data_IF_309265586838
#
_entry.id   IF_309265586838
#
_cell.length_a   1.000
_cell.length_b   1.000
_cell.length_c   1.000
_cell.angle_alpha   90.00
_cell.angle_beta   90.00
_cell.angle_gamma   90.00
#
_symmetry.space_group_name_H-M   'P 1'
#
loop_
_entity.id
_entity.type
_entity.pdbx_description
1 polymer ?
#
# COMPACT_ATOMS: atom_id res chain seq x y z
N UNK A 1 4.38 -13.22 29.06
CA UNK A 1 3.31 -11.85 29.73
C UNK A 1 3.58 -10.71 28.94
N UNK A 2 4.68 -10.16 29.25
CA UNK A 2 5.10 -8.62 28.07
C UNK A 2 5.50 -9.00 26.75
N UNK A 3 5.82 -10.21 26.70
CA UNK A 3 5.86 -11.04 25.24
C UNK A 3 4.62 -10.74 24.20
N UNK A 4 3.26 -11.64 25.15
CA UNK A 4 2.54 -11.42 24.58
C UNK A 4 1.46 -10.22 24.02
N UNK A 5 1.90 -9.38 25.57
CA UNK A 5 1.24 -7.73 24.97
C UNK A 5 1.93 -7.38 24.09
N UNK A 6 3.22 -6.99 23.83
CA UNK A 6 3.93 -6.59 22.70
C UNK A 6 3.45 -7.38 21.13
N UNK A 7 3.38 -8.41 21.24
CA UNK A 7 2.51 -8.95 19.95
C UNK A 7 1.11 -8.29 19.61
N UNK A 8 0.20 -8.09 21.22
CA UNK A 8 -0.75 -7.90 21.08
C UNK A 8 -1.30 -6.54 20.27
N UNK A 9 0.01 -5.72 20.50
CA UNK A 9 0.22 -4.37 20.25
C UNK A 9 0.89 -4.37 18.81
N UNK A 10 1.54 -5.09 18.25
CA UNK A 10 2.70 -4.99 17.14
C UNK A 10 1.32 -4.98 16.10
N UNK A 11 0.86 -4.17 15.91
CA UNK A 11 -0.68 -3.92 14.81
C UNK A 11 0.67 -2.78 13.66
N UNK A 12 -0.07 -3.40 12.45
CA UNK A 12 0.37 -3.04 11.43
C UNK A 12 1.59 -3.70 10.60
N UNK A 13 2.63 -2.88 9.99
CA UNK A 13 3.33 -3.74 8.88
C UNK A 13 4.51 -3.30 9.79
N UNK A 14 5.93 -4.73 9.76
CA UNK A 14 6.65 -4.50 9.97
C UNK A 14 7.48 -3.83 8.47
N UNK A 15 9.06 -3.61 9.00
CA UNK A 15 9.84 -2.62 7.76
C UNK A 15 9.74 -3.75 6.84
N UNK A 16 10.29 -4.94 7.59
CA UNK A 16 10.76 -6.13 6.17
C UNK A 16 9.54 -6.25 5.08
N UNK A 17 8.26 -6.05 5.90
CA UNK A 17 7.06 -6.55 5.60
C UNK A 17 6.65 -5.57 4.29
N UNK A 18 7.01 -4.24 4.54
CA UNK A 18 6.80 -2.89 3.83
C UNK A 18 7.73 -3.34 2.88
N UNK A 19 9.40 -3.19 2.66
CA UNK A 19 10.12 -3.51 1.87
C UNK A 19 9.74 -4.65 1.29
N UNK A 20 9.10 -5.42 1.93
CA UNK A 20 8.77 -6.66 0.57
C UNK A 20 7.37 -6.17 -0.55
N UNK A 21 6.47 -5.41 0.48
CA UNK A 21 5.12 -4.87 -0.58
C UNK A 21 5.96 -4.16 -1.48
N UNK A 22 7.11 -3.31 -1.69
CA UNK A 22 7.13 -2.08 -2.50
C UNK A 22 8.07 -2.98 -3.69
N UNK A 23 9.22 -4.38 -3.15
CA UNK A 23 9.24 -5.07 -4.13
C UNK A 23 8.06 -5.89 -4.69
N UNK A 24 7.19 -6.69 -4.32
CA UNK A 24 6.65 -6.93 -5.20
C UNK A 24 5.64 -6.12 -5.57
N UNK A 25 5.55 -4.97 -5.74
CA UNK A 25 5.33 -3.71 -6.56
C UNK A 25 6.33 -3.42 -7.61
N UNK A 26 7.39 -3.77 -7.57
CA UNK A 26 8.25 -3.75 -8.78
C UNK A 26 9.41 -3.23 -8.20
N UNK A 27 9.26 -2.45 -6.91
CA UNK A 27 11.26 -1.95 -6.57
C UNK A 27 11.40 -1.01 -7.03
N UNK A 28 12.16 -0.59 -7.80
CA UNK A 28 12.68 0.47 -8.01
C UNK A 28 12.10 1.27 -9.33
N UNK A 29 11.76 0.30 -10.07
CA UNK A 29 11.23 0.59 -11.66
C UNK A 29 9.41 0.95 -10.68
N UNK A 30 9.13 0.46 -9.85
CA UNK A 30 7.62 0.94 -9.70
C UNK A 30 7.77 2.21 -8.98
N UNK A 31 9.14 2.88 -8.25
CA UNK A 31 8.59 3.96 -7.62
C UNK A 31 9.21 4.95 -9.03
N UNK A 32 9.94 4.22 -9.97
CA UNK A 32 10.04 5.69 -10.91
C UNK A 32 9.11 5.91 -12.03
N UNK A 33 8.34 4.86 -12.26
CA UNK A 33 6.96 4.58 -12.84
C UNK A 33 5.79 5.40 -12.69
N UNK A 34 5.90 5.53 -11.14
CA UNK A 34 4.03 5.60 -10.44
C UNK A 34 4.63 7.43 -9.57
N UNK A 35 6.25 7.69 -9.51
CA UNK A 35 5.94 8.70 -8.33
C UNK A 35 5.95 8.10 -7.18
N UNK A 36 6.03 7.06 -6.74
CA UNK A 36 5.24 6.96 -5.09
C UNK A 36 6.77 7.15 -4.61
N UNK A 37 6.62 7.84 -3.18
CA UNK A 37 7.29 8.54 -2.39
C UNK A 37 6.72 8.67 -1.11
N UNK A 38 7.66 9.01 -0.04
CA UNK A 38 7.16 9.32 1.30
C UNK A 38 6.28 8.10 1.77
N UNK A 39 7.16 7.15 1.59
CA UNK A 39 6.80 5.83 2.62
C UNK A 39 6.32 6.19 3.91
N UNK A 40 5.49 5.43 5.02
CA UNK A 40 4.81 5.43 5.91
C UNK A 40 4.89 4.36 6.30
N UNK A 41 5.36 3.84 7.19
CA UNK A 41 4.77 1.94 7.67
C UNK A 41 4.03 2.42 9.12
N UNK A 42 2.57 2.58 9.56
CA UNK A 42 1.92 2.67 10.38
C UNK A 42 1.29 1.50 10.94
N UNK A 43 0.14 1.95 11.71
CA UNK A 43 -0.45 0.27 11.99
C UNK A 43 -1.38 -0.12 11.26
N UNK A 44 -1.74 0.97 10.38
CA UNK A 44 -2.79 0.16 9.19
C UNK A 44 -2.03 0.09 8.01
N UNK A 45 -0.63 -0.58 8.29
CA UNK A 45 0.41 -0.96 7.02
C UNK A 45 1.28 0.25 6.05
N UNK A 46 1.04 -0.23 5.23
CA UNK A 46 2.49 0.93 4.26
C UNK A 46 1.78 1.71 3.69
N UNK A 47 1.68 3.13 3.87
CA UNK A 47 0.78 3.86 3.26
C UNK A 47 2.31 5.03 2.53
N UNK A 48 2.13 5.45 0.76
CA UNK A 48 3.08 6.30 0.54
C UNK A 48 2.01 6.98 -0.45
N UNK A 49 2.87 8.05 -1.43
CA UNK A 49 2.09 9.11 -2.15
C UNK A 49 2.25 8.49 -3.29
N UNK A 50 1.40 8.36 -4.18
CA UNK A 50 1.97 8.41 -5.36
C UNK A 50 1.44 9.54 -6.82
N UNK A 51 2.13 9.31 -8.08
CA UNK A 51 1.95 10.84 -9.06
C UNK A 51 0.76 10.73 -9.80
N UNK A 52 0.12 11.71 -10.25
CA UNK A 52 -1.01 11.93 -10.44
C UNK A 52 -1.71 11.21 -11.86
N UNK A 53 -2.93 10.45 -12.04
CA UNK A 53 -2.98 9.61 -12.64
C UNK A 53 -4.82 10.06 -12.55
N UNK A 54 -5.08 8.94 -13.69
CA UNK A 54 -6.73 9.34 -14.21
C UNK A 54 -7.82 8.82 -13.00
N UNK A 55 -7.32 8.23 -12.28
CA UNK A 55 -8.13 7.81 -10.93
C UNK A 55 -8.28 9.25 -9.30
N UNK A 56 -7.11 10.08 -9.60
CA UNK A 56 -7.51 11.10 -8.78
C UNK A 56 -6.36 10.15 -7.56
N UNK A 57 -6.34 9.43 -7.57
CA UNK A 57 -5.72 8.75 -6.14
C UNK A 57 -4.49 9.19 -6.21
N UNK A 58 -4.41 9.65 -4.72
CA UNK A 58 -2.66 10.25 -4.47
C UNK A 58 -2.16 9.86 -3.36
N UNK A 59 -3.01 8.69 -2.59
CA UNK A 59 -2.05 7.49 -1.57
C UNK A 59 -2.49 6.48 -1.77
N UNK A 60 -2.06 5.76 -1.39
CA UNK A 60 -2.29 4.21 -1.43
C UNK A 60 -1.69 3.49 0.06
N UNK A 61 -2.75 2.64 0.72
CA UNK A 61 -2.68 2.24 1.51
C UNK A 61 -2.60 0.53 1.83
N UNK A 62 -1.52 -0.08 2.23
CA UNK A 62 -1.45 -1.68 1.67
C UNK A 62 -1.04 -2.07 2.96
N UNK A 63 -2.10 -3.63 3.44
CA UNK A 63 -1.82 -3.96 5.10
C UNK A 63 -1.88 -5.24 4.57
N UNK A 64 -1.38 -5.86 5.38
CA UNK A 64 -0.93 -7.49 5.26
C UNK A 64 -2.05 -7.96 6.33
N UNK A 65 -3.11 -8.55 6.01
CA UNK A 65 -4.20 -8.86 6.83
C UNK A 65 -3.76 -10.50 7.08
N UNK A 66 -4.49 -11.36 8.35
CA UNK A 66 -4.52 -12.74 8.91
C UNK A 66 -4.23 -13.55 7.90
N UNK A 67 -5.08 -13.20 6.95
CA UNK A 67 -4.93 -14.57 5.81
C UNK A 67 -4.00 -14.56 4.62
N UNK A 68 -2.77 -13.73 5.17
CA UNK A 68 -1.43 -13.49 4.30
C UNK A 68 -1.88 -13.12 3.37
N UNK A 69 -2.76 -11.97 3.05
CA UNK A 69 -3.16 -11.54 1.82
C UNK A 69 -2.98 -9.85 1.87
N UNK A 70 -3.46 -8.82 1.10
CA UNK A 70 -3.20 -8.10 0.60
C UNK A 70 -4.18 -7.08 1.18
N UNK A 71 -4.71 -5.82 2.21
CA UNK A 71 -5.81 -5.23 1.52
C UNK A 71 -5.52 -4.10 1.44
N UNK A 72 -5.70 -3.41 0.19
CA UNK A 72 -5.33 -2.33 -0.17
C UNK A 72 -6.64 -1.66 -0.08
N UNK A 73 -6.21 -0.04 -0.17
CA UNK A 73 -6.96 1.35 -0.13
C UNK A 73 -6.21 2.17 -0.78
N UNK A 74 -6.87 2.69 -1.88
CA UNK A 74 -6.64 3.62 -2.80
C UNK A 74 -7.45 4.84 -2.33
N UNK A 75 -6.71 5.81 -2.24
CA UNK A 75 -7.34 7.44 -1.21
C UNK A 75 -6.87 8.55 -1.91
N UNK A 76 -8.03 9.79 -1.99
CA UNK A 76 -7.38 11.07 -2.45
C UNK A 76 -7.67 11.69 -1.00
N UNK A 77 -6.41 12.52 -0.69
CA UNK A 77 -6.47 12.96 0.34
C UNK A 77 -5.77 14.95 0.38
N UNK A 78 -6.72 15.38 0.31
CA UNK A 78 -6.72 16.95 0.19
C UNK A 78 -7.11 17.69 1.45
N UNK A 79 -6.00 18.77 1.94
CA UNK A 79 -6.59 19.78 3.17
C UNK A 79 -6.85 18.57 4.14
N UNK A 80 -5.92 17.41 4.30
CA UNK A 80 -6.34 16.74 5.62
C UNK A 80 -6.85 15.81 5.80
N UNK A 81 -8.35 16.18 4.42
CA UNK A 81 -9.46 15.10 4.47
C UNK A 81 -8.98 13.75 3.59
N UNK A 82 -9.67 12.88 4.17
CA UNK A 82 -9.34 11.11 3.31
C UNK A 82 -10.64 11.16 2.59
N UNK A 83 -10.44 10.69 1.55
CA UNK A 83 -11.92 10.15 1.25
C UNK A 83 -10.85 8.65 0.13
N UNK A 84 -11.95 7.16 0.74
CA UNK A 84 -11.43 6.41 -0.20
C UNK A 84 -12.18 5.78 -1.30
N UNK A 85 -11.36 5.95 -2.35
CA UNK A 85 -12.10 5.72 -3.76
C UNK A 85 -12.25 4.83 -4.15
N UNK A 86 -11.30 3.70 -3.60
CA UNK A 86 -11.64 2.09 -3.74
C UNK A 86 -10.74 1.42 -3.45
N UNK A 87 -11.33 0.38 -2.56
CA UNK A 87 -10.76 -0.60 -1.71
C UNK A 87 -10.76 -2.11 -2.46
N UNK A 88 -9.58 -2.73 -2.35
CA UNK A 88 -9.39 -4.24 -2.50
C UNK A 88 -8.85 -4.89 -1.73
N UNK A 89 -10.08 -5.73 -1.35
CA UNK A 89 -9.51 -6.59 0.19
C UNK A 89 -9.31 -8.15 -1.11
N UNK A 90 -8.39 -9.38 0.42
CA UNK A 90 -7.57 -10.33 -0.44
C UNK A 90 -6.52 -10.78 -1.48
N UNK A 91 -5.79 -9.86 -1.68
CA UNK A 91 -4.96 -9.24 -2.68
C UNK A 91 -4.00 -10.24 -2.50
N UNK A 92 -3.39 -11.30 -3.38
CA UNK A 92 -2.49 -11.86 -3.25
C UNK A 92 -1.18 -11.44 -4.06
N UNK A 93 0.28 -11.86 -3.37
CA UNK A 93 1.24 -10.98 -4.00
C UNK A 93 1.59 -10.46 -5.37
N UNK A 94 0.91 -11.43 -6.04
CA UNK A 94 1.33 -11.70 -7.11
C UNK A 94 0.55 -10.78 -7.94
N UNK A 95 -0.56 -10.83 -7.60
CA UNK A 95 -1.58 -10.03 -7.86
C UNK A 95 -1.32 -8.39 -7.47
N UNK A 96 -0.91 -8.21 -7.01
CA UNK A 96 -0.63 -7.15 -6.33
C UNK A 96 -0.71 -5.70 -6.94
N UNK A 97 0.07 -5.80 -8.04
CA UNK A 97 0.89 -5.08 -9.19
C UNK A 97 -0.57 -4.80 -10.07
N UNK A 98 -1.67 -5.61 -10.47
CA UNK A 98 -2.35 -5.74 -11.19
C UNK A 98 -3.15 -4.66 -10.31
N UNK A 99 -3.66 -5.04 -9.42
CA UNK A 99 -4.42 -4.19 -8.22
C UNK A 99 -4.31 -2.85 -8.23
N UNK A 100 -2.80 -2.81 -8.16
CA UNK A 100 -2.73 -1.16 -8.01
C UNK A 100 -2.56 -0.67 -9.49
N UNK A 101 -2.24 -1.08 -10.69
CA UNK A 101 -2.67 -0.75 -11.74
C UNK A 101 -4.33 -0.36 -12.17
N UNK A 102 -4.96 -1.32 -12.18
CA UNK A 102 -6.33 -1.07 -12.15
C UNK A 102 -6.80 -0.09 -11.50
N UNK A 103 -6.40 0.28 -10.34
CA UNK A 103 -7.16 1.37 -9.41
C UNK A 103 -6.55 2.58 -9.33
N UNK A 104 -5.56 2.63 -9.96
CA UNK A 104 -4.46 4.19 -10.36
C UNK A 104 -4.30 4.46 -12.07
N UNK A 105 -4.65 3.46 -12.57
CA UNK A 105 -4.16 3.86 -14.24
C UNK A 105 -2.84 3.94 -14.48
N UNK A 106 -2.16 4.19 -13.11
CA UNK A 106 -0.49 3.76 -13.47
C UNK A 106 0.42 2.55 -14.09
N UNK A 107 1.27 2.87 -14.46
CA UNK A 107 2.17 1.13 -15.15
C UNK A 107 3.29 1.13 -14.27
N UNK A 108 3.27 -0.01 -13.57
CA UNK A 108 4.29 -0.66 -12.07
C UNK A 108 5.41 -1.17 -13.08
N UNK A 109 5.48 -1.01 -14.66
CA UNK A 109 7.00 -1.45 -15.60
C UNK A 109 6.33 -0.99 -16.82
N UNK A 110 7.25 -1.19 -17.34
CA UNK A 110 7.11 -0.87 -18.35
C UNK A 110 6.43 -1.83 -19.98
#
# INVERSE_FOLDING_TARGET
MIQEELESIKEGMSKREGAEVIAQLGGGRFIAMTGAKDFFIGPKGIVFKIGRNSKTVNYVRINLNSMDTYDVEFLSVRKFKEKVKSTVKGVYADSLRGAFEQNTGLRTSL
#
